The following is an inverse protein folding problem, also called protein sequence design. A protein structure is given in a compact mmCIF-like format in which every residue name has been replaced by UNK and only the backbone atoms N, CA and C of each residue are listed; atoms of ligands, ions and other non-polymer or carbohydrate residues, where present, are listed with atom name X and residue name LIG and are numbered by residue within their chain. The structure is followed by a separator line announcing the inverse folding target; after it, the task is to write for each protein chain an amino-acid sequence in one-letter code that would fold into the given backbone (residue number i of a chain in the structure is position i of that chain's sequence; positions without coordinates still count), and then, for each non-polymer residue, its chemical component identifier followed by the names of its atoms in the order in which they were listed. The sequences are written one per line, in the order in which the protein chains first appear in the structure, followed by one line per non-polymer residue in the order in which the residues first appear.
data_IF_952960322115
#
_entry.id   IF_952960322115
#
_cell.length_a   1.000
_cell.length_b   1.000
_cell.length_c   1.000
_cell.angle_alpha   90.00
_cell.angle_beta   90.00
_cell.angle_gamma   90.00
#
_symmetry.space_group_name_H-M   'P 1'
#
loop_
_entity.id
_entity.type
_entity.pdbx_description
1 polymer ?
#
# COMPACT_ATOMS: atom_id res chain seq x y z
N UNK A 1 -2.62 19.17 -13.57
CA UNK A 1 -1.58 19.02 -13.02
C UNK A 1 -1.24 18.31 -12.09
N UNK A 2 -0.63 17.07 -10.93
CA UNK A 2 -1.35 16.46 -10.09
C UNK A 2 -0.48 17.42 -8.86
N UNK A 3 0.21 18.65 -9.17
CA UNK A 3 1.54 19.03 -8.50
C UNK A 3 2.39 17.74 -7.76
N UNK A 4 2.98 16.39 -8.96
CA UNK A 4 3.35 15.47 -8.12
C UNK A 4 4.89 15.74 -9.17
N UNK A 5 5.24 16.59 -9.93
CA UNK A 5 6.09 17.13 -10.35
C UNK A 5 7.72 17.79 -9.50
N UNK A 6 8.77 16.86 -10.19
CA UNK A 6 9.69 16.94 -8.77
C UNK A 6 9.83 16.70 -7.38
N UNK A 7 8.68 15.89 -6.80
CA UNK A 7 8.46 15.29 -5.56
C UNK A 7 9.03 13.90 -5.69
N UNK A 8 9.69 14.09 -4.56
CA UNK A 8 10.53 12.45 -4.25
C UNK A 8 9.57 11.67 -3.46
N UNK A 9 9.01 10.71 -4.09
CA UNK A 9 8.73 9.36 -3.73
C UNK A 9 8.65 8.07 -3.23
N UNK A 10 8.89 7.51 -2.24
CA UNK A 10 9.38 5.86 -2.13
C UNK A 10 7.92 5.10 -2.34
N UNK A 11 8.15 3.94 -3.18
CA UNK A 11 6.89 2.73 -3.08
C UNK A 11 7.47 1.82 -2.75
N UNK A 12 7.09 1.25 -1.56
CA UNK A 12 6.93 -0.10 -0.84
C UNK A 12 6.92 -1.38 -1.45
N UNK A 13 7.17 -2.60 -2.03
CA UNK A 13 6.19 -3.37 -2.25
C UNK A 13 6.64 -3.15 -4.11
N UNK A 14 7.70 -2.68 -4.49
CA UNK A 14 7.45 -1.90 -6.22
C UNK A 14 7.70 -2.96 -6.99
N UNK A 15 8.17 -4.22 -6.46
CA UNK A 15 7.76 -5.37 -7.36
C UNK A 15 6.70 -6.15 -7.69
N UNK A 16 5.88 -5.62 -7.13
CA UNK A 16 4.32 -6.73 -7.13
C UNK A 16 3.57 -5.36 -8.20
N UNK A 17 2.57 -6.24 -8.19
CA UNK A 17 1.89 -5.60 -9.36
C UNK A 17 1.00 -4.00 -9.42
N UNK A 18 0.58 -3.93 -7.92
CA UNK A 18 -0.46 -2.80 -7.50
C UNK A 18 1.24 -1.75 -7.45
N UNK A 19 2.04 -1.98 -6.63
CA UNK A 19 3.37 -1.19 -6.81
C UNK A 19 4.28 -0.81 -7.57
N UNK A 20 4.24 -1.71 -8.65
CA UNK A 20 4.54 -1.35 -10.18
C UNK A 20 4.14 -0.35 -11.09
N UNK A 21 2.65 -0.86 -10.92
CA UNK A 21 1.37 0.30 -11.74
C UNK A 21 1.63 1.79 -11.04
N UNK A 22 1.76 1.44 -9.41
CA UNK A 22 1.83 3.34 -8.98
C UNK A 22 3.03 3.41 -9.34
N UNK A 23 4.55 3.43 -9.35
CA UNK A 23 5.36 3.55 -10.06
C UNK A 23 5.11 4.07 -11.32
N UNK A 24 4.98 3.36 -12.60
CA UNK A 24 4.43 3.95 -13.79
C UNK A 24 3.99 5.31 -13.14
N UNK A 25 2.89 5.28 -13.15
CA UNK A 25 1.76 6.36 -12.96
C UNK A 25 2.29 7.52 -12.03
N UNK A 26 3.20 6.98 -11.44
CA UNK A 26 4.26 8.63 -10.54
C UNK A 26 4.91 8.90 -11.15
N UNK A 27 5.87 8.22 -11.64
CA UNK A 27 7.27 8.41 -12.54
C UNK A 27 6.23 9.29 -14.59
N UNK A 28 5.48 8.85 -14.69
CA UNK A 28 4.24 9.49 -15.65
C UNK A 28 3.61 10.69 -15.29
N UNK A 29 3.64 11.42 -14.06
CA UNK A 29 3.25 12.41 -12.89
C UNK A 29 4.68 13.17 -13.11
N UNK A 30 5.53 12.95 -13.37
CA UNK A 30 6.95 13.72 -13.32
C UNK A 30 7.48 13.79 -11.43
N UNK A 31 7.18 12.58 -11.21
CA UNK A 31 7.96 12.57 -9.71
C UNK A 31 9.24 11.59 -9.65
N UNK A 32 9.86 11.99 -9.08
CA UNK A 32 10.83 10.92 -8.72
C UNK A 32 10.86 10.02 -7.87
N UNK A 33 10.72 8.66 -8.32
CA UNK A 33 10.37 7.70 -7.66
C UNK A 33 11.45 6.38 -7.21
N UNK A 34 11.66 6.30 -5.86
CA UNK A 34 12.47 4.95 -5.26
C UNK A 34 11.53 4.04 -5.09
N UNK A 35 11.73 2.97 -5.80
CA UNK A 35 10.89 1.62 -5.85
C UNK A 35 11.66 0.51 -5.24
N UNK A 36 10.98 0.37 -3.90
CA UNK A 36 11.59 -0.10 -2.67
C UNK A 36 10.83 -1.60 -2.48
N UNK A 37 11.87 -2.39 -2.44
CA UNK A 37 11.16 -4.15 -2.37
C UNK A 37 12.73 -4.72 -1.91
N UNK A 38 12.30 -6.32 -2.17
CA UNK A 38 13.31 -7.47 -2.03
C UNK A 38 14.20 -8.16 -3.13
N UNK A 39 12.85 -8.11 -3.69
CA UNK A 39 12.77 -8.64 -5.22
C UNK A 39 14.13 -7.42 -6.23
N UNK A 40 15.32 -7.70 -6.50
CA UNK A 40 16.42 -6.66 -6.63
C UNK A 40 16.17 -6.71 -8.92
N UNK A 41 15.57 -8.11 -8.98
CA UNK A 41 15.80 -8.59 -10.30
C UNK A 41 14.30 -7.83 -11.11
N UNK A 42 13.48 -7.92 -10.15
CA UNK A 42 11.80 -7.41 -10.39
C UNK A 42 11.82 -5.21 -10.08
N UNK A 43 13.15 -5.25 -9.39
CA UNK A 43 13.34 -3.87 -9.44
C UNK A 43 14.28 -3.20 -10.58
N UNK A 44 15.27 -4.02 -10.78
CA UNK A 44 15.86 -3.73 -11.90
C UNK A 44 14.99 -3.40 -13.56
N UNK A 45 14.45 -4.58 -13.50
CA UNK A 45 13.42 -4.38 -14.69
C UNK A 45 12.01 -3.51 -14.83
N UNK A 46 11.72 -3.06 -13.35
CA UNK A 46 11.24 -1.75 -13.57
C UNK A 46 12.10 -0.61 -13.47
N UNK A 47 12.90 -0.31 -12.90
CA UNK A 47 14.15 0.75 -13.10
C UNK A 47 14.58 0.93 -14.84
N UNK A 48 14.50 -0.05 -15.29
CA UNK A 48 15.34 -0.34 -16.72
C UNK A 48 14.21 0.75 -17.52
N UNK A 49 12.74 0.52 -17.38
CA UNK A 49 11.34 0.67 -17.92
C UNK A 49 11.06 2.16 -17.41
N UNK A 50 11.41 2.63 -16.39
CA UNK A 50 10.35 3.74 -15.61
C UNK A 50 11.37 5.14 -15.47
N UNK A 51 12.76 4.51 -15.25
CA UNK A 51 13.70 5.36 -14.77
C UNK A 51 13.36 5.49 -13.17
N UNK A 52 12.92 4.80 -12.48
CA UNK A 52 12.44 4.84 -11.20
C UNK A 52 14.35 4.79 -10.45
N UNK A 53 14.23 4.83 -9.27
CA UNK A 53 15.83 4.49 -8.31
C UNK A 53 15.37 3.15 -7.57
N UNK A 54 16.06 2.63 -7.36
CA UNK A 54 16.16 1.48 -6.76
C UNK A 54 16.37 1.02 -5.27
N UNK A 55 15.85 1.32 -3.95
CA UNK A 55 16.02 0.64 -2.85
C UNK A 55 15.47 -0.85 -2.33
N UNK A 56 16.66 -1.21 -1.92
CA UNK A 56 16.63 -2.67 -1.47
C UNK A 56 16.63 -2.79 -0.35
N UNK A 57 15.23 -3.18 0.49
CA UNK A 57 14.73 -3.59 1.82
C UNK A 57 14.06 -4.94 2.46
N UNK A 58 14.10 -5.49 3.50
CA UNK A 58 13.00 -5.88 4.04
C UNK A 58 12.32 -5.63 5.18
N UNK A 59 10.75 -5.18 4.64
CA UNK A 59 9.63 -4.62 5.57
C UNK A 59 9.59 -5.56 6.93
N UNK A 60 10.35 -6.57 6.77
CA UNK A 60 10.36 -7.71 8.34
C UNK A 60 11.56 -7.45 9.26
N UNK A 61 12.56 -6.46 8.87
CA UNK A 61 13.78 -6.34 9.30
C UNK A 61 13.84 -5.00 9.62
N UNK A 62 13.81 -4.16 10.56
CA UNK A 62 13.83 -2.33 11.25
C UNK A 62 14.92 -2.24 10.75
N UNK A 63 16.41 -2.62 11.42
CA UNK A 63 17.64 -2.33 10.62
C UNK A 63 17.65 -2.36 8.93
N UNK A 64 17.04 -3.13 8.45
CA UNK A 64 17.09 -2.82 6.69
C UNK A 64 16.25 -2.00 6.52
N UNK A 65 15.32 -1.51 7.16
CA UNK A 65 14.39 -0.48 6.77
C UNK A 65 15.05 0.74 6.88
N UNK A 66 15.69 0.84 8.08
CA UNK A 66 15.97 2.16 8.71
C UNK A 66 17.58 2.48 7.70
N UNK A 67 18.50 1.83 7.65
CA UNK A 67 19.30 1.98 6.77
C UNK A 67 18.98 2.12 5.27
N UNK A 68 17.67 2.02 4.89
CA UNK A 68 17.54 2.17 3.24
C UNK A 68 16.90 3.50 3.55
N UNK A 69 16.27 4.33 4.54
CA UNK A 69 14.54 4.91 4.16
C UNK A 69 15.29 6.17 5.16
N UNK A 70 16.53 6.07 6.26
CA UNK A 70 16.08 7.04 7.07
C UNK A 70 17.28 8.10 6.47
N UNK A 71 17.12 9.17 6.54
CA UNK A 71 17.95 10.61 5.54
C UNK A 71 17.27 10.77 4.13
N UNK A 72 16.66 9.95 3.53
CA UNK A 72 15.99 10.24 2.44
C UNK A 72 15.06 11.44 2.15
N UNK A 73 15.42 12.39 1.17
CA UNK A 73 14.82 13.37 0.79
C UNK A 73 13.01 13.25 0.41
N UNK A 74 12.23 12.37 1.42
CA UNK A 74 11.05 12.35 0.55
C UNK A 74 10.05 13.30 0.76
N UNK A 75 9.09 13.83 0.09
CA UNK A 75 7.99 14.02 0.00
C UNK A 75 6.56 13.19 0.48
N UNK A 76 6.75 12.22 -0.12
CA UNK A 76 5.81 11.28 -0.18
C UNK A 76 6.50 9.98 0.32
N UNK A 77 5.03 8.79 0.03
CA UNK A 77 5.16 7.46 0.55
C UNK A 77 4.30 6.44 0.54
N UNK A 78 4.25 5.99 -0.58
CA UNK A 78 3.19 4.34 -0.83
C UNK A 78 3.96 3.15 0.29
N UNK A 79 2.98 3.01 1.23
CA UNK A 79 2.93 1.95 2.01
C UNK A 79 2.52 0.71 1.12
N UNK A 80 2.97 0.02 -0.13
CA UNK A 80 2.04 -1.21 -0.66
C UNK A 80 2.90 -2.58 -0.38
N UNK A 81 4.08 -2.56 0.12
CA UNK A 81 4.03 -3.77 0.52
C UNK A 81 3.66 -4.80 1.43
N UNK A 82 3.40 -5.82 1.09
CA UNK A 82 2.65 -7.11 1.90
C UNK A 82 2.83 -8.21 1.89
N UNK A 83 2.13 -8.60 2.90
CA UNK A 83 2.44 -10.43 2.67
C UNK A 83 0.42 -10.87 2.69
N UNK A 84 0.45 -11.73 2.13
CA UNK A 84 -1.53 -12.63 2.37
C UNK A 84 -1.82 -13.19 3.13
N UNK A 85 -0.57 -13.84 4.07
CA UNK A 85 -1.31 -15.05 5.09
C UNK A 85 -1.39 -15.95 4.43
N UNK A 86 -2.46 -17.07 5.38
CA UNK A 86 -2.90 -18.22 4.72
C UNK A 86 -4.35 -17.98 4.81
N UNK A 87 -5.07 -19.08 4.26
CA UNK A 87 -6.47 -19.15 4.04
C UNK A 87 -6.79 -19.93 5.36
N UNK A 88 -7.10 -19.78 6.42
CA UNK A 88 -7.36 -20.80 7.71
C UNK A 88 -8.52 -19.90 8.74
N UNK A 89 -9.13 -20.44 9.30
CA UNK A 89 -10.12 -20.23 10.00
C UNK A 89 -9.57 -20.24 11.48
N UNK A 90 -9.94 -19.64 12.27
CA UNK A 90 -9.10 -18.76 13.39
C UNK A 90 -8.39 -20.01 14.36
N UNK A 91 -9.59 -21.06 14.70
CA UNK A 91 -8.93 -22.76 15.40
C UNK A 91 -7.83 -23.28 14.23
N UNK A 92 -7.33 -23.08 12.79
CA UNK A 92 -6.41 -23.55 12.63
C UNK A 92 -5.21 -22.78 11.86
N UNK A 93 -5.04 -21.13 12.33
CA UNK A 93 -4.55 -20.44 12.03
C UNK A 93 -3.45 -20.74 12.56
N UNK A 94 -2.34 -20.71 11.96
CA UNK A 94 -0.82 -20.64 12.45
C UNK A 94 -0.32 -19.29 12.74
N UNK A 95 0.12 -19.42 14.35
CA UNK A 95 0.52 -18.20 14.92
C UNK A 95 1.48 -17.82 14.12
N UNK A 96 2.38 -18.35 13.63
CA UNK A 96 3.82 -17.78 13.08
C UNK A 96 3.25 -16.98 11.87
N UNK A 97 2.36 -17.21 11.19
CA UNK A 97 1.75 -17.06 9.96
C UNK A 97 1.17 -15.36 10.26
N UNK A 98 0.15 -15.49 11.33
CA UNK A 98 -0.24 -13.92 11.80
C UNK A 98 0.66 -13.36 12.61
N UNK A 99 1.96 -13.59 13.15
CA UNK A 99 2.82 -12.87 13.59
C UNK A 99 3.90 -12.21 12.24
N UNK A 100 4.23 -13.03 11.19
CA UNK A 100 4.51 -12.63 9.82
C UNK A 100 3.80 -11.70 9.11
N UNK A 101 2.24 -11.70 9.31
CA UNK A 101 1.21 -10.80 8.79
C UNK A 101 1.52 -9.10 9.62
N UNK A 102 1.60 -9.50 10.72
CA UNK A 102 1.67 -8.37 11.22
C UNK A 102 2.85 -7.85 11.81
N UNK A 103 4.11 -8.52 11.44
CA UNK A 103 5.15 -7.74 11.18
C UNK A 103 5.46 -7.14 10.18
N UNK A 104 5.04 -7.87 8.91
CA UNK A 104 5.32 -7.23 7.54
C UNK A 104 4.00 -6.04 7.31
N UNK A 105 3.06 -6.11 7.37
CA UNK A 105 2.08 -5.50 6.57
C UNK A 105 2.11 -4.40 7.86
N UNK A 106 1.55 -4.45 8.59
CA UNK A 106 1.36 -3.17 10.03
C UNK A 106 2.77 -2.77 10.53
N UNK A 107 3.49 -3.68 11.49
CA UNK A 107 4.89 -2.83 11.90
C UNK A 107 5.37 -2.26 10.77
N UNK A 108 6.12 -3.05 9.41
CA UNK A 108 6.85 -2.70 8.78
C UNK A 108 6.39 -1.37 8.02
N UNK A 109 4.97 -1.37 7.40
CA UNK A 109 4.79 0.14 7.31
C UNK A 109 4.77 0.91 8.22
N UNK A 110 4.61 1.12 9.51
CA UNK A 110 4.87 1.59 10.54
C UNK A 110 6.57 2.09 10.84
N UNK A 111 6.87 1.24 10.34
CA UNK A 111 8.55 1.85 10.43
C UNK A 111 8.81 2.31 9.52
N UNK A 112 8.61 2.07 8.14
CA UNK A 112 8.83 3.15 6.78
C UNK A 112 8.13 4.51 7.18
N UNK A 113 7.15 4.96 7.83
CA UNK A 113 6.19 5.51 7.98
C UNK A 113 7.36 6.56 9.30
N UNK A 114 7.83 5.67 10.08
CA UNK A 114 8.42 6.54 11.18
C UNK A 114 9.48 7.48 10.34
N UNK A 115 10.54 6.58 9.86
CA UNK A 115 11.78 7.15 9.30
C UNK A 115 11.75 8.18 8.30
N UNK A 116 10.46 7.87 7.37
CA UNK A 116 9.91 8.87 5.85
C UNK A 116 9.76 9.78 6.61
N UNK A 117 8.43 10.33 7.81
CA UNK A 117 7.48 11.22 8.29
C UNK A 117 8.72 12.11 8.69
N UNK A 118 10.02 11.38 9.80
CA UNK A 118 10.93 12.74 10.36
C UNK A 118 11.51 12.88 9.38
N UNK A 119 12.18 13.06 8.04
CA UNK A 119 12.26 13.80 7.30
C UNK A 119 11.51 14.88 6.89
N UNK A 120 10.16 14.41 6.01
CA UNK A 120 9.04 15.51 6.13
C UNK A 120 8.99 16.74 6.94
N UNK A 121 8.62 16.05 8.24
CA UNK A 121 8.99 17.38 9.26
C UNK A 121 10.06 17.76 9.43
N UNK A 122 10.83 17.70 9.17
CA UNK A 122 12.06 18.51 8.89
C UNK A 122 12.42 19.56 8.01
N UNK A 123 12.01 18.73 6.98
CA UNK A 123 11.93 19.77 5.50
C UNK A 123 10.62 20.36 5.83
N UNK A 124 9.69 20.70 6.51
CA UNK A 124 8.41 21.71 6.62
C UNK A 124 7.96 21.80 5.24
N UNK A 125 8.04 21.04 4.22
CA UNK A 125 7.42 21.16 3.24
C UNK A 125 5.80 20.55 2.83
N UNK A 126 5.41 20.20 3.88
CA UNK A 126 4.49 18.86 4.02
C UNK A 126 4.56 17.79 3.40
N UNK A 127 3.48 17.33 3.20
CA UNK A 127 3.95 15.42 2.36
C UNK A 127 2.37 15.43 1.85
N UNK A 128 2.35 13.55 1.88
CA UNK A 128 1.42 12.71 1.66
C UNK A 128 1.85 11.06 2.04
N UNK A 129 1.23 10.46 2.50
CA UNK A 129 1.55 8.88 2.98
C UNK A 129 0.06 8.14 2.32
N UNK A 130 0.11 7.40 1.81
CA UNK A 130 -0.54 6.24 1.24
C UNK A 130 -0.99 4.89 1.36
N UNK A 131 -1.23 4.34 2.49
CA UNK A 131 -1.22 3.03 2.59
C UNK A 131 -1.96 1.83 1.87
N UNK A 132 -1.47 0.98 1.55
CA UNK A 132 -2.47 0.26 0.39
C UNK A 132 -2.92 -1.12 1.38
N UNK A 133 -4.21 -0.54 1.85
CA UNK A 133 -4.61 -1.75 2.78
C UNK A 133 -5.39 -2.51 2.20
N UNK A 134 -6.91 -2.75 2.31
CA UNK A 134 -7.65 -3.68 1.86
C UNK A 134 -8.82 -3.74 2.45
N UNK A 135 -10.42 -4.23 1.54
CA UNK A 135 -11.53 -4.53 1.45
C UNK A 135 -11.38 -5.38 3.14
N UNK A 136 -10.52 -6.13 3.40
CA UNK A 136 -10.89 -7.25 4.15
C UNK A 136 -9.92 -6.44 6.00
N UNK A 137 -9.81 -5.24 5.79
CA UNK A 137 -9.95 -4.41 6.89
C UNK A 137 -11.29 -3.75 7.03
N UNK A 138 -12.17 -3.99 6.38
CA UNK A 138 -13.20 -2.87 6.55
C UNK A 138 -14.68 -3.98 7.03
N UNK A 139 -14.18 -5.20 6.55
CA UNK A 139 -15.67 -6.07 7.06
C UNK A 139 -14.90 -7.90 7.24
N UNK A 140 -15.32 -8.79 7.42
CA UNK A 140 -15.18 -9.90 7.62
C UNK A 140 -15.00 -10.66 6.08
N UNK A 141 -13.67 -11.55 5.64
CA UNK A 141 -13.46 -12.03 4.82
C UNK A 141 -13.00 -13.31 5.47
N UNK A 142 -13.72 -14.75 4.89
CA UNK A 142 -13.49 -16.20 5.57
C UNK A 142 -12.29 -16.33 5.01
N UNK A 143 -11.81 -17.46 6.16
CA UNK A 143 -10.63 -18.13 5.86
C UNK A 143 -9.20 -16.55 6.42
N UNK A 144 -9.56 -15.01 6.31
CA UNK A 144 -8.43 -14.34 6.29
C UNK A 144 -8.40 -13.63 7.66
N UNK A 145 -8.18 -14.27 8.58
CA UNK A 145 -8.14 -13.74 9.95
C UNK A 145 -6.72 -12.75 10.05
N UNK A 146 -5.48 -13.61 9.81
CA UNK A 146 -4.32 -12.94 9.71
C UNK A 146 -4.27 -11.70 9.08
N UNK A 147 -4.28 -11.93 8.05
CA UNK A 147 -4.49 -10.68 6.84
C UNK A 147 -5.49 -9.64 6.99
N UNK A 148 -6.71 -10.06 7.59
CA UNK A 148 -7.53 -9.30 7.64
C UNK A 148 -7.07 -8.17 9.26
N UNK A 149 -6.72 -8.58 10.44
CA UNK A 149 -5.94 -7.97 11.45
C UNK A 149 -5.00 -7.26 10.85
N UNK A 150 -3.84 -7.27 9.87
CA UNK A 150 -2.70 -6.61 10.06
C UNK A 150 -3.21 -5.50 8.96
N UNK A 151 -4.14 -5.34 8.01
CA UNK A 151 -4.61 -4.19 7.35
C UNK A 151 -5.65 -3.59 8.29
N UNK A 152 -6.50 -3.87 9.24
CA UNK A 152 -7.68 -3.51 9.89
C UNK A 152 -6.34 -2.30 11.26
N UNK A 153 -5.06 -3.07 11.55
CA UNK A 153 -4.31 -2.43 12.33
C UNK A 153 -3.70 -1.25 11.31
N UNK A 154 -3.32 -1.47 9.57
CA UNK A 154 -2.74 -0.38 9.11
C UNK A 154 -3.88 0.56 9.03
N UNK A 155 -5.09 0.79 8.91
CA UNK A 155 -5.88 1.52 9.03
C UNK A 155 -6.30 1.97 10.19
N UNK A 156 -5.91 1.46 10.79
CA UNK A 156 -6.13 2.81 12.37
C UNK A 156 -4.57 2.98 12.93
N UNK A 157 -3.54 2.83 12.06
CA UNK A 157 -2.77 3.76 12.11
C UNK A 157 -2.55 4.98 11.28
N UNK A 158 -3.43 4.33 10.31
CA UNK A 158 -3.55 5.84 8.81
C UNK A 158 -4.33 7.04 9.54
N UNK A 159 -5.43 6.75 10.51
CA UNK A 159 -6.52 7.65 11.18
C UNK A 159 -5.45 8.37 12.13
N UNK A 160 -4.78 7.61 12.78
CA UNK A 160 -4.07 7.98 13.92
C UNK A 160 -2.89 8.77 13.67
N UNK A 161 -2.07 8.70 12.08
CA UNK A 161 -1.10 9.37 11.79
C UNK A 161 -1.47 10.35 10.80
N UNK A 162 -3.03 10.53 10.57
CA UNK A 162 -3.33 11.54 9.66
C UNK A 162 -3.22 12.66 10.39
N UNK A 163 -4.05 12.24 11.74
CA UNK A 163 -4.51 13.62 13.69
C UNK A 163 -3.01 13.70 13.84
N UNK A 164 -2.18 13.31 14.33
CA UNK A 164 -0.53 13.62 14.60
C UNK A 164 0.15 14.69 13.40
N UNK A 165 0.51 14.07 11.98
CA UNK A 165 1.23 14.30 11.22
C UNK A 165 0.38 15.75 10.37
N UNK A 166 -0.78 15.55 10.40
CA UNK A 166 -1.95 16.96 10.14
C UNK A 166 -1.16 18.49 10.29
N UNK A 167 -0.82 18.50 11.50
CA UNK A 167 -0.28 19.81 12.47
C UNK A 167 0.97 20.23 11.03
N UNK A 168 1.75 19.32 10.69
CA UNK A 168 3.08 19.59 9.69
C UNK A 168 2.71 19.63 8.57
N UNK A 169 1.67 19.46 7.91
CA UNK A 169 1.12 19.67 6.54
C UNK A 169 1.47 18.44 5.91
N UNK A 170 1.41 17.36 6.49
CA UNK A 170 1.43 16.16 6.27
C UNK A 170 0.14 15.26 5.94
N UNK A 171 -0.24 14.66 4.57
CA UNK A 171 -1.73 14.12 4.49
C UNK A 171 -1.39 12.48 4.84
N UNK A 172 -2.51 11.75 5.51
CA UNK A 172 -2.07 10.14 5.81
C UNK A 172 -3.85 9.25 5.61
N UNK A 173 -3.37 8.64 4.46
CA UNK A 173 -5.04 8.36 3.57
C UNK A 173 -4.50 6.46 3.67
N UNK A 174 -5.91 5.87 3.56
CA UNK A 174 -5.35 4.61 3.19
C UNK A 174 -6.53 4.20 1.45
N UNK A 175 -6.04 3.14 1.10
CA UNK A 175 -6.79 2.62 -0.36
C UNK A 175 -7.08 1.09 0.48
N UNK A 176 -8.37 1.24 0.11
CA UNK A 176 -8.95 -0.13 0.39
C UNK A 176 -9.35 -1.18 -0.92
N UNK A 177 -8.43 -1.79 -1.66
CA UNK A 177 -8.83 -2.62 -3.11
C UNK A 177 -9.55 -3.76 -2.59
N UNK A 178 -10.42 -4.35 -3.56
CA UNK A 178 -11.20 -5.66 -3.35
C UNK A 178 -9.54 -6.44 -4.18
N UNK A 179 -9.97 -7.69 -4.53
CA UNK A 179 -9.54 -8.42 -5.37
C UNK A 179 -8.52 -8.05 -6.51
N UNK A 180 -7.05 -7.69 -6.73
CA UNK A 180 -7.08 -7.30 -7.84
C UNK A 180 -6.36 -8.36 -8.27
N UNK A 181 -6.19 -9.11 -9.42
CA UNK A 181 -5.68 -10.24 -10.07
C UNK A 181 -4.20 -10.09 -10.43
N UNK A 182 -3.31 -10.53 -9.54
CA UNK A 182 -1.58 -10.40 -9.61
C UNK A 182 -1.63 -11.67 -9.45
N UNK A 183 -0.09 -12.16 -9.77
CA UNK A 183 0.78 -13.48 -9.10
C UNK A 183 0.52 -14.20 -7.67
N UNK A 184 0.05 -13.02 -7.04
CA UNK A 184 0.24 -12.95 -5.19
C UNK A 184 -1.63 -14.10 -5.19
N UNK A 185 -2.21 -13.15 -5.90
CA UNK A 185 -3.89 -13.58 -5.73
C UNK A 185 -4.35 -14.43 -6.48
N UNK A 186 -3.98 -15.14 -7.60
CA UNK A 186 -4.39 -15.37 -8.98
C UNK A 186 -4.52 -16.99 -8.27
N UNK A 187 -4.10 -17.65 -8.07
CA UNK A 187 -4.06 -19.12 -7.34
C UNK A 187 -5.65 -19.40 -6.79
N UNK A 188 -5.78 -18.61 -6.17
CA UNK A 188 -6.63 -18.76 -4.67
C UNK A 188 -8.02 -18.41 -5.94
N UNK A 189 -7.96 -16.93 -5.68
CA UNK A 189 -9.29 -15.91 -6.14
C UNK A 189 -9.55 -16.07 -7.87
N UNK A 190 -8.27 -17.01 -9.03
CA UNK A 190 -8.69 -17.30 -10.01
C UNK A 190 -9.93 -18.83 -9.93
N UNK A 191 -10.20 -19.49 -8.96
CA UNK A 191 -10.97 -20.27 -8.91
C UNK A 191 -12.59 -20.26 -9.05
N UNK A 192 -12.78 -20.96 -10.03
CA UNK A 192 -14.75 -20.35 -10.56
C UNK A 192 -15.59 -20.31 -8.98
N UNK A 193 -15.34 -21.35 -8.52
CA UNK A 193 -16.42 -21.86 -6.87
C UNK A 193 -15.83 -20.81 -6.18
N UNK A 194 -14.43 -20.11 -6.22
CA UNK A 194 -14.45 -19.11 -5.38
C UNK A 194 -14.94 -17.24 -5.94
N UNK A 195 -14.34 -17.24 -7.35
CA UNK A 195 -14.77 -16.14 -7.93
C UNK A 195 -16.39 -15.89 -8.23
N UNK A 196 -17.03 -17.30 -8.76
CA UNK A 196 -18.58 -16.64 -9.07
C UNK A 196 -19.41 -16.05 -8.21
N UNK A 197 -18.97 -16.62 -6.82
CA UNK A 197 -19.92 -15.89 -5.67
C UNK A 197 -19.24 -14.74 -5.27
N UNK A 198 -18.61 -14.48 -4.99
CA UNK A 198 -17.41 -13.34 -5.23
C UNK A 198 -18.14 -12.43 -5.81
N UNK A 199 -17.87 -12.23 -7.29
CA UNK A 199 -18.07 -11.46 -8.45
C UNK A 199 -20.04 -10.77 -8.26
N UNK A 200 -20.36 -11.78 -8.00
CA UNK A 200 -22.32 -12.07 -7.74
C UNK A 200 -22.24 -11.01 -6.88
N UNK A 201 -21.69 -10.48 -5.79
CA UNK A 201 -21.59 -9.98 -4.94
C UNK A 201 -21.28 -8.59 -5.05
N UNK A 202 -20.39 -8.51 -5.91
CA UNK A 202 -20.01 -6.83 -6.23
C UNK A 202 -20.92 -6.30 -7.56
N UNK A 203 -21.28 -5.80 -7.03
CA UNK A 203 -22.14 -4.31 -7.67
C UNK A 203 -21.10 -4.15 -9.32
N UNK A 204 -20.24 -3.84 -8.91
CA UNK A 204 -19.24 -3.88 -10.83
C UNK A 204 -18.99 -5.18 -11.20
N UNK A 205 -19.21 -5.82 -10.67
CA UNK A 205 -19.28 -7.65 -11.25
C UNK A 205 -17.84 -8.15 -11.79
N UNK A 206 -16.62 -7.06 -11.83
CA UNK A 206 -15.49 -7.38 -11.86
C UNK A 206 -14.49 -7.32 -11.05
N UNK A 207 -13.11 -7.52 -11.21
CA UNK A 207 -12.14 -8.02 -10.36
C UNK A 207 -11.42 -6.75 -11.06
N UNK A 208 -10.76 -5.79 -9.93
CA UNK A 208 -9.62 -4.68 -9.69
C UNK A 208 -8.43 -5.28 -10.56
N UNK A 209 -8.11 -3.63 -11.25
CA UNK A 209 -6.92 -4.00 -12.10
C UNK A 209 -5.94 -3.44 -11.21
N UNK A 210 -4.33 -3.72 -11.73
CA UNK A 210 -3.47 -2.65 -10.35
C UNK A 210 -3.93 -0.94 -10.99
N UNK A 211 -4.34 -0.94 -11.81
CA UNK A 211 -4.74 0.80 -12.30
C UNK A 211 -5.86 1.28 -11.81
N UNK A 212 -7.03 0.73 -11.49
CA UNK A 212 -7.98 0.88 -10.97
C UNK A 212 -7.35 1.39 -9.32
N UNK A 213 -6.51 1.01 -8.92
CA UNK A 213 -5.81 1.19 -7.45
C UNK A 213 -4.67 2.03 -7.23
N UNK A 214 -4.09 2.03 -8.45
CA UNK A 214 -2.45 2.96 -8.83
C UNK A 214 -2.89 4.54 -8.87
N UNK A 215 -4.60 4.58 -9.71
CA UNK A 215 -4.85 6.06 -9.81
C UNK A 215 -5.41 6.93 -8.62
N UNK A 216 -6.37 6.09 -7.54
CA UNK A 216 -6.79 7.01 -6.41
C UNK A 216 -5.46 6.70 -5.37
N UNK A 217 -4.28 5.96 -5.64
CA UNK A 217 -3.22 6.63 -5.24
C UNK A 217 -2.40 7.52 -5.53
N UNK A 218 -2.49 7.85 -6.46
CA UNK A 218 -1.48 9.17 -7.72
C UNK A 218 -2.76 10.22 -6.71
N UNK A 219 -3.65 10.18 -7.19
CA UNK A 219 -5.03 11.14 -6.69
C UNK A 219 -4.99 11.88 -5.17
N UNK A 220 -4.69 10.83 -4.15
CA UNK A 220 -4.69 11.42 -2.89
C UNK A 220 -3.17 11.94 -2.69
N UNK A 221 -2.13 11.23 -3.02
CA UNK A 221 -1.04 12.10 -3.29
C UNK A 221 -0.58 13.44 -3.69
N UNK A 222 -1.74 13.95 -4.60
CA UNK A 222 -1.78 14.55 -5.13
C UNK A 222 -2.19 15.97 -4.76
N UNK A 223 -2.05 17.19 -5.59
CA UNK A 223 -3.15 18.20 -4.94
C UNK A 223 -4.52 18.83 -4.71
N UNK A 224 -5.15 17.32 -5.66
CA UNK A 224 -6.28 17.59 -5.95
C UNK A 224 -7.37 16.81 -4.27
N UNK A 225 -6.18 16.05 -3.67
CA UNK A 225 -6.84 16.05 -2.54
C UNK A 225 -6.24 16.39 -1.26
N UNK A 226 -5.71 17.98 -1.60
CA UNK A 226 -4.92 18.86 -0.47
C UNK A 226 -5.86 18.83 1.00
N UNK A 227 -6.97 18.96 0.71
CA UNK A 227 -8.46 18.70 1.92
C UNK A 227 -8.63 17.36 2.38
N UNK A 228 -8.08 16.18 1.89
CA UNK A 228 -8.47 14.76 2.56
C UNK A 228 -7.38 14.47 2.73
N UNK A 229 -7.95 14.22 4.44
CA UNK A 229 -6.67 13.03 5.25
C UNK A 229 -7.42 11.86 6.57
N UNK A 230 -7.05 11.37 7.03
CA UNK A 230 -7.57 10.23 7.69
C UNK A 230 -8.19 9.47 6.84
N UNK A 231 -8.51 9.25 5.50
CA UNK A 231 -9.53 8.42 5.28
C UNK A 231 -8.98 7.20 4.85
N UNK A 232 -10.04 6.12 4.77
CA UNK A 232 -9.83 4.66 4.53
C UNK A 232 -11.04 4.49 3.41
N UNK A 233 -10.17 4.57 1.94
CA UNK A 233 -10.89 4.94 0.82
C UNK A 233 -11.33 3.24 0.04
N UNK A 234 -12.46 2.98 -0.21
CA UNK A 234 -12.53 1.55 -0.59
C UNK A 234 -12.16 1.59 -2.10
N UNK A 235 -11.48 0.75 -2.73
CA UNK A 235 -11.32 0.98 -3.77
C UNK A 235 -11.92 -0.86 -4.66
N UNK A 236 -13.03 -1.24 -4.27
CA UNK A 236 -13.91 -2.46 -4.21
C UNK A 236 -14.68 -2.86 -5.02
N UNK A 237 -14.91 -1.84 -6.04
CA UNK A 237 -16.03 -2.17 -6.69
C UNK A 237 -17.17 -2.00 -5.72
N UNK A 238 -17.85 -1.38 -4.82
CA UNK A 238 -18.78 -1.36 -3.60
C UNK A 238 -18.96 -2.43 -3.17
N UNK A 239 -18.25 -3.67 -3.51
CA UNK A 239 -18.58 -4.66 -2.39
C UNK A 239 -18.44 -4.56 -1.17
N UNK A 240 -18.28 -3.65 -0.29
CA UNK A 240 -18.31 -3.37 1.16
C UNK A 240 -19.80 -2.99 1.52
N UNK A 241 -20.30 -2.50 0.12
CA UNK A 241 -21.43 -1.50 0.63
C UNK A 241 -22.57 -2.42 0.56
N UNK A 242 -22.62 -3.39 0.46
CA UNK A 242 -23.85 -4.85 0.13
C UNK A 242 -23.81 -5.61 1.03
#
# INVERSE_FOLDING_TARGET
MNGLTNRTILVTGASGGIGAATVRELVAAGATVYAGGRDTRMLEALAEETGCLLLKFDLSDEESIRAAVEGLPLWGLVNCGGFGGEIATPMKTDIAVFDRAIAVNARGALLVTKYASRFMVEAGEGGSIVNVSSQAALMGLDGHISYAASKAALDSMTRTSALELGKYGIRVHSVNPTVVMTEMSASYWGQPKIAEPFLKRMPLGRWATEADVASPIVFLLGGGASMITGVCLPVDGGYTMC
#
